data_IF_831696645089
#
_entry.id   IF_831696645089
#
_cell.length_a   1.000
_cell.length_b   1.000
_cell.length_c   1.000
_cell.angle_alpha   90.00
_cell.angle_beta   90.00
_cell.angle_gamma   90.00
#
_symmetry.space_group_name_H-M   'P 1'
#
loop_
_entity.id
_entity.type
_entity.pdbx_description
1 polymer ?
#
# COMPACT_ATOMS: atom_id res chain seq x y z
N UNK A 1 8.22 11.94 -5.86
CA UNK A 1 7.43 12.28 -3.76
C UNK A 1 7.77 10.38 -3.28
N UNK A 2 8.26 10.82 -2.35
CA UNK A 2 8.87 9.28 -1.56
C UNK A 2 9.32 8.17 -3.01
N UNK A 3 10.05 8.51 -3.85
CA UNK A 3 10.10 7.48 -5.00
C UNK A 3 11.31 6.42 -4.21
N UNK A 4 12.22 6.96 -3.42
CA UNK A 4 13.00 6.10 -2.29
C UNK A 4 12.40 4.74 -1.64
N UNK A 5 11.48 5.61 -1.37
CA UNK A 5 10.64 5.29 0.06
C UNK A 5 10.13 3.91 -1.13
N UNK A 6 9.35 4.42 -2.02
CA UNK A 6 8.59 3.46 -2.78
C UNK A 6 9.64 2.22 -3.59
N UNK A 7 10.75 3.12 -3.95
CA UNK A 7 11.38 1.40 -4.74
C UNK A 7 11.78 0.66 -3.73
N UNK A 8 12.24 0.88 -2.42
CA UNK A 8 13.05 0.21 -1.13
C UNK A 8 11.47 -0.77 -0.59
N UNK A 9 10.33 -0.27 -0.50
CA UNK A 9 9.30 -0.88 -0.77
C UNK A 9 9.16 -2.25 -1.62
N UNK A 10 9.13 -1.89 -2.64
CA UNK A 10 8.64 -2.50 -3.72
C UNK A 10 9.32 -3.82 -4.13
N UNK A 11 11.52 -3.20 -3.87
CA UNK A 11 12.32 -4.15 -3.66
C UNK A 11 12.28 -5.31 -2.61
N UNK A 12 11.44 -5.06 -1.01
CA UNK A 12 11.04 -5.87 -0.57
C UNK A 12 10.00 -6.72 -0.87
N UNK A 13 8.54 -6.14 -1.70
CA UNK A 13 7.77 -7.15 -2.23
C UNK A 13 8.55 -8.29 -3.41
N UNK A 14 9.01 -7.32 -3.74
CA UNK A 14 10.04 -8.12 -4.79
C UNK A 14 10.81 -9.83 -4.37
N UNK A 15 11.59 -9.51 -3.23
CA UNK A 15 12.52 -10.53 -2.28
C UNK A 15 11.32 -11.64 -1.96
N UNK A 16 10.19 -10.85 -1.51
CA UNK A 16 8.85 -11.81 -0.80
C UNK A 16 8.60 -12.71 -2.36
N UNK A 17 8.50 -12.36 -3.19
CA UNK A 17 7.51 -12.48 -4.21
C UNK A 17 8.48 -14.01 -4.83
N UNK A 18 9.96 -13.15 -5.15
CA UNK A 18 10.62 -14.35 -5.49
C UNK A 18 11.12 -15.45 -4.59
N UNK A 19 11.10 -15.19 -3.19
CA UNK A 19 10.99 -16.46 -2.02
C UNK A 19 10.10 -17.38 -2.39
N UNK A 20 8.70 -16.79 -2.17
CA UNK A 20 7.72 -17.57 -2.20
C UNK A 20 6.67 -17.86 -3.10
N UNK A 21 7.23 -17.10 -4.46
CA UNK A 21 5.62 -17.45 -5.50
C UNK A 21 4.67 -17.48 -5.64
N UNK A 22 3.89 -17.52 -6.02
CA UNK A 22 2.45 -17.08 -6.62
C UNK A 22 1.86 -18.31 -5.39
N UNK A 23 0.41 -18.57 -4.93
CA UNK A 23 -0.08 -19.65 -4.71
C UNK A 23 -0.51 -19.28 -3.13
N UNK A 24 0.31 -18.74 -2.25
CA UNK A 24 -0.68 -18.13 -0.86
C UNK A 24 -1.85 -17.96 -0.97
N UNK A 25 -1.75 -17.60 0.27
CA UNK A 25 -3.15 -16.77 0.61
C UNK A 25 -2.27 -15.32 0.95
N UNK A 26 -3.17 -14.39 0.99
CA UNK A 26 -2.59 -13.06 1.31
C UNK A 26 -2.12 -12.43 2.70
N UNK A 27 -2.52 -13.25 3.44
CA UNK A 27 -2.29 -13.07 5.10
C UNK A 27 -0.80 -13.79 5.08
N UNK A 28 0.04 -14.76 3.91
CA UNK A 28 1.12 -15.23 3.94
C UNK A 28 2.44 -14.03 3.26
N UNK A 29 2.04 -13.91 2.43
CA UNK A 29 2.63 -12.64 1.99
C UNK A 29 2.71 -11.25 2.84
N UNK A 30 1.44 -10.95 3.47
CA UNK A 30 1.57 -9.82 4.98
C UNK A 30 2.90 -9.98 5.72
N UNK A 31 2.44 -11.32 6.01
CA UNK A 31 3.92 -11.85 7.37
C UNK A 31 4.82 -11.64 6.76
N UNK A 32 5.15 -12.16 5.21
CA UNK A 32 6.89 -12.39 4.98
C UNK A 32 6.93 -10.51 4.63
N UNK A 33 6.03 -9.98 4.03
CA UNK A 33 6.63 -8.28 4.08
C UNK A 33 6.79 -7.86 5.31
N UNK A 34 6.54 -8.03 6.11
CA UNK A 34 6.69 -7.69 7.81
C UNK A 34 7.59 -7.51 8.09
N UNK A 35 8.56 -9.20 7.90
CA UNK A 35 9.52 -9.47 8.36
C UNK A 35 10.93 -8.55 7.30
N UNK A 36 10.51 -8.61 5.63
CA UNK A 36 11.63 -7.90 4.76
C UNK A 36 11.65 -6.71 5.46
N UNK A 37 10.33 -5.56 5.15
CA UNK A 37 10.33 -4.56 6.23
C UNK A 37 11.09 -3.98 7.35
N UNK A 38 11.17 -4.98 8.09
CA UNK A 38 11.68 -4.90 9.26
C UNK A 38 13.04 -5.13 9.09
N UNK A 39 13.74 -5.93 8.29
CA UNK A 39 15.43 -6.43 7.85
C UNK A 39 15.79 -5.52 7.16
N UNK A 40 14.65 -4.34 6.45
CA UNK A 40 15.70 -3.08 5.84
C UNK A 40 15.05 -1.75 6.55
N UNK A 41 14.40 -2.16 7.89
CA UNK A 41 14.52 -0.55 9.16
C UNK A 41 13.31 0.21 8.29
N UNK A 42 12.47 -0.30 7.67
CA UNK A 42 11.55 0.67 6.66
C UNK A 42 10.19 0.73 8.05
N UNK A 43 9.76 1.49 8.44
CA UNK A 43 8.70 1.68 10.06
C UNK A 43 7.62 1.67 8.84
N UNK A 44 6.88 0.41 9.83
CA UNK A 44 5.25 0.24 9.16
C UNK A 44 4.31 0.19 10.65
N UNK A 45 3.45 0.31 10.55
CA UNK A 45 2.21 -0.07 10.68
C UNK A 45 0.90 -0.91 10.05
N UNK A 46 1.16 -2.58 11.31
CA UNK A 46 0.06 -3.19 9.96
C UNK A 46 -1.02 -3.45 10.47
N UNK A 47 -2.01 -3.81 9.86
CA UNK A 47 -3.54 -3.90 10.18
C UNK A 47 -3.90 -2.60 10.73
N UNK A 48 -3.85 -1.63 10.54
CA UNK A 48 -4.56 -0.58 10.92
C UNK A 48 -5.97 0.26 11.05
N UNK A 49 -6.49 0.29 11.80
CA UNK A 49 -7.86 0.90 11.40
C UNK A 49 -7.62 2.29 11.24
N UNK A 50 -8.50 2.57 10.31
CA UNK A 50 -8.74 3.96 9.87
C UNK A 50 -9.79 4.70 9.70
N UNK A 51 -10.55 5.48 10.50
CA UNK A 51 -11.60 5.98 10.46
C UNK A 51 -12.51 6.77 9.15
N UNK A 52 -13.63 6.50 8.95
CA UNK A 52 -14.25 6.81 7.55
C UNK A 52 -15.63 7.30 7.57
N UNK A 53 -15.16 8.87 7.04
CA UNK A 53 -16.61 9.69 7.26
C UNK A 53 -17.51 9.40 6.15
N UNK A 54 -18.55 10.10 6.28
CA UNK A 54 -19.84 10.02 5.17
C UNK A 54 -20.40 11.64 5.47
N UNK A 55 -20.43 12.59 4.66
CA UNK A 55 -20.85 13.81 4.83
C UNK A 55 -20.43 14.68 6.24
N UNK A 56 -19.42 14.13 7.07
CA UNK A 56 -19.07 14.82 8.05
C UNK A 56 -19.34 13.58 9.48
N UNK A 57 -20.33 12.83 9.23
CA UNK A 57 -20.77 11.42 10.30
C UNK A 57 -19.50 10.64 10.21
N UNK A 58 -18.72 9.96 11.14
CA UNK A 58 -17.83 9.42 11.42
C UNK A 58 -19.10 7.31 11.39
N UNK A 59 -18.83 6.67 10.34
CA UNK A 59 -19.08 5.43 9.92
C UNK A 59 -18.29 4.61 11.43
N UNK A 60 -19.93 3.40 11.12
CA UNK A 60 -19.21 2.84 12.06
C UNK A 60 -18.66 1.77 11.19
N UNK A 61 -18.38 1.13 10.58
CA UNK A 61 -17.06 0.42 9.63
C UNK A 61 -16.24 1.50 9.46
N UNK A 62 -14.53 1.03 10.44
CA UNK A 62 -13.62 0.98 9.65
C UNK A 62 -13.17 0.65 8.86
N UNK A 63 -11.95 1.62 8.06
CA UNK A 63 -11.37 0.49 6.91
C UNK A 63 -9.88 0.06 7.70
N UNK A 64 -9.62 -1.10 7.22
CA UNK A 64 -8.33 -1.63 7.65
C UNK A 64 -6.86 -1.88 6.96
N UNK A 65 -6.35 -1.05 6.74
CA UNK A 65 -5.04 -1.20 5.75
C UNK A 65 -4.05 -2.05 6.28
N UNK A 66 -3.76 -2.80 5.13
CA UNK A 66 -2.98 -3.82 5.68
C UNK A 66 -1.58 -3.24 5.92
N UNK A 67 -1.11 -2.54 5.42
CA UNK A 67 0.63 -1.91 5.57
C UNK A 67 0.23 -0.21 5.48
N UNK A 68 0.81 0.46 6.35
CA UNK A 68 1.30 1.83 6.51
C UNK A 68 2.92 2.00 6.28
N UNK A 69 3.46 2.16 5.62
CA UNK A 69 4.80 2.66 5.94
C UNK A 69 4.84 4.01 5.87
N UNK A 70 6.38 4.33 6.65
CA UNK A 70 6.53 5.71 7.01
C UNK A 70 5.74 6.38 7.89
N UNK A 71 4.44 6.27 7.85
CA UNK A 71 3.22 7.01 7.94
C UNK A 71 2.23 7.66 6.88
N UNK A 72 2.75 7.28 5.91
CA UNK A 72 2.48 7.76 4.85
C UNK A 72 2.04 7.06 3.34
N UNK A 73 2.54 5.94 3.28
CA UNK A 73 2.94 5.04 2.14
C UNK A 73 1.84 4.24 2.45
N UNK A 74 0.43 4.03 1.83
CA UNK A 74 -0.58 3.04 2.01
C UNK A 74 -0.07 1.67 1.18
N UNK A 75 0.03 0.42 1.70
CA UNK A 75 -0.08 -0.78 1.25
C UNK A 75 -1.16 -1.54 1.19
N UNK A 76 -1.90 -1.96 0.13
CA UNK A 76 -3.01 -3.11 -0.04
C UNK A 76 -2.52 -4.24 -0.89
N UNK A 77 -2.53 -5.16 -0.11
CA UNK A 77 -1.77 -6.39 -0.71
C UNK A 77 -2.77 -7.08 -1.51
N UNK A 78 -2.57 -8.32 -2.46
CA UNK A 78 -3.43 -8.74 -3.19
C UNK A 78 -2.51 -10.32 -3.40
N UNK A 79 -3.35 -11.29 -3.42
CA UNK A 79 -3.20 -12.40 -4.11
C UNK A 79 -3.77 -12.92 -5.22
N UNK A 80 -4.25 -12.13 -6.18
CA UNK A 80 -5.54 -12.61 -7.84
C UNK A 80 -4.23 -12.88 -8.87
N UNK A 81 -5.08 -13.21 -9.86
CA UNK A 81 -4.56 -13.71 -11.13
C UNK A 81 -3.85 -12.38 -11.73
N UNK A 82 -4.78 -10.75 -11.49
CA UNK A 82 -4.16 -10.33 -11.89
C UNK A 82 -5.09 -8.42 -11.20
N UNK A 83 -3.93 -7.87 -11.28
CA UNK A 83 -4.59 -6.39 -10.66
C UNK A 83 -5.97 -6.05 -11.64
N UNK A 84 -7.08 -5.45 -11.28
CA UNK A 84 -7.82 -4.96 -12.02
C UNK A 84 -8.08 -3.74 -11.89
N UNK A 85 -8.46 -2.50 -12.22
CA UNK A 85 -8.68 -1.54 -12.23
C UNK A 85 -9.59 -1.07 -10.87
N UNK A 86 -10.51 -2.25 -10.65
CA UNK A 86 -11.70 -2.40 -9.02
C UNK A 86 -10.49 -2.00 -7.99
N UNK A 87 -9.33 -2.85 -8.14
CA UNK A 87 -8.29 -2.80 -6.89
C UNK A 87 -7.24 -1.28 -6.92
N UNK A 88 -7.62 -0.89 -8.03
CA UNK A 88 -6.83 0.57 -7.88
C UNK A 88 -7.96 1.91 -7.42
N UNK A 89 -9.45 1.48 -8.10
CA UNK A 89 -10.31 2.51 -7.61
C UNK A 89 -10.41 2.12 -5.87
N UNK A 90 -10.34 0.96 -5.38
CA UNK A 90 -10.43 1.04 -3.94
C UNK A 90 -9.44 1.56 -3.04
N UNK A 91 -8.07 1.87 -3.55
CA UNK A 91 -7.23 2.61 -2.86
C UNK A 91 -7.33 3.50 -3.36
N UNK A 92 -7.47 4.48 -4.68
CA UNK A 92 -8.10 5.88 -4.62
C UNK A 92 -9.38 6.22 -3.53
N UNK A 93 -10.33 5.07 -3.17
CA UNK A 93 -11.13 5.70 -2.05
C UNK A 93 -10.62 5.48 -0.98
N UNK A 94 -9.78 4.71 -0.39
CA UNK A 94 -8.68 5.05 1.05
C UNK A 94 -8.06 6.13 0.66
N UNK A 95 -7.44 6.71 -0.16
CA UNK A 95 -6.67 7.66 0.28
C UNK A 95 -7.40 8.83 -0.12
N UNK A 96 -8.45 9.13 -0.45
CA UNK A 96 -9.65 9.73 -0.14
C UNK A 96 -10.50 9.95 1.13
N UNK A 97 -10.35 8.62 1.52
CA UNK A 97 -11.00 8.91 2.88
C UNK A 97 -10.16 9.16 3.99
N UNK A 98 -8.93 8.74 3.75
CA UNK A 98 -7.97 8.87 5.01
C UNK A 98 -6.99 10.06 5.32
N UNK A 99 -7.04 10.59 3.95
CA UNK A 99 -6.39 12.04 3.81
C UNK A 99 -4.83 12.03 3.07
N UNK A 100 -4.17 10.49 3.51
CA UNK A 100 -3.00 9.82 2.33
C UNK A 100 -2.88 10.38 1.09
N UNK A 101 -1.61 10.47 0.60
CA UNK A 101 -1.42 11.39 -0.81
C UNK A 101 -1.03 10.03 -1.43
N UNK A 102 -0.50 8.52 -1.13
CA UNK A 102 0.05 8.13 -1.96
C UNK A 102 -0.21 6.47 -1.27
N UNK A 103 -0.73 5.83 -2.30
CA UNK A 103 -0.80 4.42 -1.78
C UNK A 103 0.05 3.30 -3.43
N UNK A 104 -0.10 2.36 -2.59
CA UNK A 104 0.30 1.05 -3.70
C UNK A 104 -0.50 -0.11 -3.52
N UNK A 105 -0.92 -0.87 -4.81
CA UNK A 105 -1.64 -1.84 -4.66
C UNK A 105 -0.47 -2.95 -4.83
N UNK A 106 0.16 -4.19 -4.65
CA UNK A 106 0.79 -5.12 -4.73
C UNK A 106 0.31 -6.57 -4.75
N UNK A 107 -0.05 -7.18 -5.75
CA UNK A 107 -0.57 -8.36 -6.25
C UNK A 107 0.93 -9.64 -6.64
N UNK A 108 0.72 -10.57 -5.38
CA UNK A 108 1.49 -11.38 -5.48
C UNK A 108 0.98 -12.99 -6.05
N UNK A 109 -0.40 -12.62 -6.71
CA UNK A 109 -0.38 -14.14 -7.27
C UNK A 109 -0.93 -14.05 -8.42
N UNK A 110 -0.11 -13.01 -9.00
CA UNK A 110 0.43 -13.21 -10.65
C UNK A 110 1.30 -14.78 -10.97
N UNK A 111 0.94 -15.29 -11.81
CA UNK A 111 1.95 -16.39 -12.25
C UNK A 111 3.32 -16.22 -12.86
N UNK A 112 3.68 -15.08 -13.14
CA UNK A 112 4.59 -14.60 -14.09
C UNK A 112 5.44 -13.20 -13.44
N UNK A 113 5.10 -12.50 -12.71
CA UNK A 113 5.49 -11.71 -12.11
C UNK A 113 5.25 -10.99 -10.88
N UNK A 114 5.56 -10.50 -10.20
CA UNK A 114 5.46 -9.58 -8.98
C UNK A 114 4.39 -7.93 -9.61
N UNK A 115 2.99 -7.56 -9.27
CA UNK A 115 2.34 -6.54 -10.41
C UNK A 115 2.14 -5.69 -8.93
N UNK A 116 2.00 -4.22 -9.51
CA UNK A 116 2.05 -3.76 -8.42
C UNK A 116 1.82 -2.06 -9.33
N UNK A 117 0.97 -1.37 -8.58
CA UNK A 117 0.41 0.17 -8.99
C UNK A 117 0.51 0.72 -7.64
N UNK A 118 1.02 2.15 -8.23
CA UNK A 118 1.68 3.31 -7.99
C UNK A 118 -0.17 4.78 -7.88
N UNK A 119 -0.40 4.62 -6.71
CA UNK A 119 -1.37 5.54 -6.72
C UNK A 119 -1.18 6.91 -5.70
N UNK A 120 -1.40 7.84 -6.21
CA UNK A 120 -0.99 9.31 -5.88
C UNK A 120 -2.14 10.17 -6.40
N UNK A 121 -2.53 10.48 -5.04
CA UNK A 121 -3.91 11.71 -4.62
C UNK A 121 -3.26 13.23 -4.66
N UNK A 122 -2.81 13.65 -5.64
CA UNK A 122 -2.14 15.45 -5.03
C UNK A 122 -2.82 16.21 -4.18
N UNK A 123 -4.20 16.33 -4.47
CA UNK A 123 -4.65 16.96 -3.76
C UNK A 123 -5.13 16.83 -1.96
N UNK A 124 -4.31 15.42 -1.69
CA UNK A 124 -3.65 15.27 -0.33
C UNK A 124 -2.30 15.62 -0.13
N UNK A 125 -1.93 16.32 -0.68
CA UNK A 125 -0.37 16.34 -0.11
C UNK A 125 -0.49 18.30 0.13
N UNK A 126 0.68 18.01 1.67
CA UNK A 126 0.86 18.95 2.26
C UNK A 126 1.80 20.01 1.00
N UNK A 127 1.88 21.08 1.64
CA UNK A 127 3.07 22.11 0.85
C UNK A 127 4.18 21.47 0.43
N UNK A 128 5.29 20.96 1.79
CA UNK A 128 6.68 20.48 1.98
C UNK A 128 6.45 19.44 0.90
N UNK A 129 5.33 18.43 0.62
CA UNK A 129 5.79 17.28 -0.18
C UNK A 129 5.12 17.63 -1.60
N UNK A 130 4.34 18.45 -1.79
CA UNK A 130 4.21 19.62 -3.23
C UNK A 130 5.63 19.57 -3.82
N UNK A 131 6.12 20.53 -2.70
CA UNK A 131 8.08 20.75 -3.19
C UNK A 131 8.78 19.85 -3.39
N UNK A 132 8.37 18.01 -2.99
CA UNK A 132 9.24 17.40 -3.00
C UNK A 132 9.03 16.15 -4.47
N UNK A 133 7.95 16.58 -4.90
CA UNK A 133 7.36 16.45 -5.97
C UNK A 133 8.05 16.41 -7.58
N UNK A 134 9.16 17.21 -7.25
CA UNK A 134 9.91 17.72 -8.38
C UNK A 134 11.38 16.98 -8.69
N UNK A 135 11.41 15.93 -6.98
CA UNK A 135 12.44 15.01 -6.95
C UNK A 135 12.56 13.77 -8.47
#
# INVERSE_FOLDING_TARGET
MYKKEGYNIIGAALTVYNELGPGFLEAVYQDALEIELGMLSIPFVSQKPLPVYYRGHLLKHDYIADLICHERILLELKAVKDIHEAHQAQVVNYLKATGLALGYVINFGNLDKLQWQRVLMSENLIEDELDAMDE
#
